data_IF_192974368276
#
_entry.id   IF_192974368276
#
_cell.length_a   1.000
_cell.length_b   1.000
_cell.length_c   1.000
_cell.angle_alpha   90.00
_cell.angle_beta   90.00
_cell.angle_gamma   90.00
#
_symmetry.space_group_name_H-M   'P 1'
#
loop_
_entity.id
_entity.type
_entity.pdbx_description
1 polymer ?
#
# COMPACT_ATOMS: atom_id res chain seq x y z
N UNK A 1 -1.83 1.99 18.65
CA UNK A 1 -0.98 3.11 18.07
C UNK A 1 -1.95 3.33 16.72
N UNK A 2 -2.25 2.35 15.59
CA UNK A 2 -2.98 2.37 14.41
C UNK A 2 -4.06 2.64 14.28
N UNK A 3 -5.26 2.31 15.45
CA UNK A 3 -6.26 2.79 15.39
C UNK A 3 -6.73 3.50 16.10
N UNK A 4 -5.92 4.28 17.10
CA UNK A 4 -5.92 5.40 17.59
C UNK A 4 -5.32 6.64 16.22
N UNK A 5 -4.47 6.39 15.68
CA UNK A 5 -3.94 7.17 14.49
C UNK A 5 -5.08 7.23 13.24
N UNK A 6 -6.30 5.86 12.91
CA UNK A 6 -7.17 6.05 11.92
C UNK A 6 -8.08 7.01 12.94
N UNK A 7 -8.26 6.67 14.08
CA UNK A 7 -9.43 8.02 14.23
C UNK A 7 -9.11 9.35 14.43
N UNK A 8 -8.17 9.28 14.74
CA UNK A 8 -7.18 10.98 14.32
C UNK A 8 -7.15 11.80 13.65
N UNK A 9 -6.88 10.69 12.22
CA UNK A 9 -7.06 11.11 11.03
C UNK A 9 -8.73 11.42 10.29
N UNK A 10 -9.53 10.50 10.96
CA UNK A 10 -10.77 10.81 10.53
C UNK A 10 -11.57 11.72 11.35
N UNK A 11 -11.07 12.04 12.13
CA UNK A 11 -11.89 12.71 13.07
C UNK A 11 -11.38 14.93 11.99
N UNK A 12 -10.24 14.86 12.26
CA UNK A 12 -9.62 16.03 11.32
C UNK A 12 -10.37 15.72 10.06
N UNK A 13 -10.24 15.11 9.63
CA UNK A 13 -11.25 15.00 7.93
C UNK A 13 -12.51 15.44 8.31
N UNK A 14 -13.47 15.15 9.13
CA UNK A 14 -14.26 15.54 9.62
C UNK A 14 -14.28 16.76 10.33
N UNK A 15 -13.70 17.35 10.99
CA UNK A 15 -13.68 18.72 11.30
C UNK A 15 -14.02 19.48 10.32
N UNK A 16 -13.37 19.21 9.53
CA UNK A 16 -12.71 20.27 8.21
C UNK A 16 -13.60 20.36 7.27
N UNK A 17 -14.46 18.91 6.55
CA UNK A 17 -15.14 18.80 5.85
C UNK A 17 -16.44 18.60 6.06
N UNK A 18 -17.22 18.01 7.08
CA UNK A 18 -18.26 17.41 7.95
C UNK A 18 -18.42 16.05 7.47
N UNK A 19 -17.46 15.54 6.98
CA UNK A 19 -18.10 13.70 6.37
C UNK A 19 -16.58 13.06 7.07
N UNK A 20 -16.51 11.82 6.74
CA UNK A 20 -15.42 10.91 7.18
C UNK A 20 -15.74 9.82 6.86
N UNK A 21 -14.55 9.02 5.97
CA UNK A 21 -15.10 7.48 5.78
C UNK A 21 -15.71 6.26 6.81
N UNK A 22 -15.10 6.80 8.06
CA UNK A 22 -15.47 6.03 9.23
C UNK A 22 -17.29 6.10 9.81
N UNK A 23 -17.47 7.57 9.61
CA UNK A 23 -18.87 7.66 9.61
C UNK A 23 -19.78 7.51 8.34
N UNK A 24 -19.68 8.33 7.24
CA UNK A 24 -20.09 8.12 6.41
C UNK A 24 -20.65 6.85 5.20
N UNK A 25 -19.62 6.47 5.35
CA UNK A 25 -19.06 4.89 4.85
C UNK A 25 -19.13 4.03 6.01
N UNK A 26 -18.97 4.00 6.94
CA UNK A 26 -19.08 3.17 8.24
C UNK A 26 -18.82 1.58 7.47
N UNK A 27 -20.02 1.06 6.90
CA UNK A 27 -20.12 -0.68 6.13
C UNK A 27 -18.68 -0.91 5.47
N UNK A 28 -18.70 -0.04 4.39
CA UNK A 28 -17.13 -0.16 3.73
C UNK A 28 -16.03 0.24 4.37
N UNK A 29 -16.14 0.87 5.07
CA UNK A 29 -14.44 1.05 6.18
C UNK A 29 -14.19 0.10 6.62
N UNK A 30 -15.51 -0.18 7.35
CA UNK A 30 -15.01 -1.56 8.70
C UNK A 30 -14.13 -2.66 7.66
N UNK A 31 -15.12 -3.23 6.86
CA UNK A 31 -14.73 -4.19 5.16
C UNK A 31 -13.15 -4.13 4.91
N UNK A 32 -12.80 -2.80 4.77
CA UNK A 32 -11.36 -2.77 4.86
C UNK A 32 -10.29 -3.27 5.84
N UNK A 33 -10.88 -3.55 7.14
CA UNK A 33 -9.89 -3.92 7.87
C UNK A 33 -9.40 -5.69 7.71
N UNK A 34 -10.44 -6.63 7.21
CA UNK A 34 -10.23 -7.89 6.76
C UNK A 34 -10.13 -7.96 5.41
N UNK A 35 -10.04 -6.81 5.16
CA UNK A 35 -9.55 -6.48 3.23
C UNK A 35 -8.18 -6.89 3.60
N UNK A 36 -7.32 -5.60 4.36
CA UNK A 36 -5.83 -4.95 5.04
C UNK A 36 -5.33 -6.51 5.54
N UNK A 37 -6.33 -7.22 6.21
CA UNK A 37 -5.14 -8.12 6.76
C UNK A 37 -5.02 -9.67 5.59
N UNK A 38 -6.08 -9.41 4.38
CA UNK A 38 -5.63 -10.64 3.89
C UNK A 38 -4.86 -10.17 2.61
N UNK A 39 -4.76 -8.57 2.56
CA UNK A 39 -3.58 -8.32 1.55
C UNK A 39 -2.17 -8.41 2.01
N UNK A 40 -2.01 -7.83 3.25
CA UNK A 40 -0.79 -8.16 4.16
C UNK A 40 -0.35 -9.72 4.21
N UNK A 41 -0.95 -10.42 4.33
CA UNK A 41 -0.71 -11.92 4.27
C UNK A 41 -0.35 -12.55 3.30
N UNK A 42 -0.56 -11.66 1.89
CA UNK A 42 -0.62 -11.53 0.93
C UNK A 42 0.84 -12.13 0.60
N UNK A 43 1.62 -10.68 1.29
CA UNK A 43 2.70 -10.05 1.22
C UNK A 43 3.53 -11.01 2.52
N UNK A 44 2.95 -11.56 3.08
CA UNK A 44 3.83 -12.40 4.09
C UNK A 44 3.95 -13.62 3.53
N UNK A 45 3.32 -14.05 2.74
CA UNK A 45 3.41 -15.10 1.81
C UNK A 45 3.94 -15.28 0.85
N UNK A 46 4.43 -13.96 0.15
CA UNK A 46 5.05 -13.64 -0.71
C UNK A 46 6.61 -13.74 -0.77
N UNK A 47 6.89 -13.48 0.82
CA UNK A 47 8.20 -12.80 1.13
C UNK A 47 8.55 -14.26 1.87
N UNK A 48 8.16 -15.09 1.95
CA UNK A 48 8.88 -16.36 1.90
C UNK A 48 9.78 -17.12 0.64
N UNK A 49 9.08 -16.32 -0.08
CA UNK A 49 10.48 -16.53 -1.47
C UNK A 49 11.46 -15.68 -1.35
N UNK A 50 11.17 -14.59 -0.98
CA UNK A 50 12.55 -13.75 -1.26
C UNK A 50 13.42 -13.16 -0.03
N UNK A 51 12.32 -13.34 1.08
CA UNK A 51 12.70 -13.11 2.33
C UNK A 51 13.76 -11.52 2.95
N UNK A 52 12.71 -10.61 2.06
CA UNK A 52 13.36 -9.35 1.86
C UNK A 52 12.73 -8.33 3.54
N UNK A 53 12.39 -9.11 4.17
CA UNK A 53 12.25 -8.94 5.92
C UNK A 53 12.10 -9.75 6.60
N UNK A 54 12.72 -10.18 7.67
CA UNK A 54 12.20 -11.08 8.71
C UNK A 54 11.84 -9.91 10.25
N UNK A 55 11.21 -10.87 11.04
CA UNK A 55 10.68 -10.18 12.36
C UNK A 55 11.55 -10.77 13.55
N UNK A 56 12.46 -10.00 13.94
CA UNK A 56 13.69 -9.75 15.25
C UNK A 56 12.84 -9.57 16.37
N UNK A 57 13.81 -9.67 17.77
CA UNK A 57 13.34 -9.35 18.99
C UNK A 57 12.39 -10.37 19.84
N UNK A 58 11.69 -9.81 20.85
CA UNK A 58 10.89 -9.99 21.67
C UNK A 58 11.05 -11.96 21.81
N UNK A 59 9.70 -12.39 22.62
CA UNK A 59 9.78 -13.82 22.41
C UNK A 59 8.93 -14.57 21.27
N UNK A 60 9.89 -15.88 21.54
CA UNK A 60 9.00 -16.36 20.23
C UNK A 60 7.64 -17.07 20.73
N UNK A 61 6.46 -16.50 19.59
CA UNK A 61 5.15 -17.08 19.10
C UNK A 61 4.97 -18.57 18.81
N UNK A 62 4.32 -19.04 19.36
CA UNK A 62 3.57 -20.45 19.14
C UNK A 62 2.87 -19.75 17.61
N UNK A 63 2.65 -20.86 16.48
CA UNK A 63 2.18 -20.19 14.79
C UNK A 63 0.93 -19.31 15.33
N UNK A 64 -0.34 -20.19 16.39
CA UNK A 64 -1.73 -19.66 16.29
C UNK A 64 -1.18 -18.09 16.95
N UNK A 65 -0.41 -18.16 18.04
CA UNK A 65 0.03 -16.65 18.31
C UNK A 65 0.32 -15.44 17.67
N UNK A 66 1.52 -16.11 16.64
CA UNK A 66 1.68 -15.05 15.63
C UNK A 66 0.54 -14.53 14.57
N UNK A 67 -0.37 -15.68 14.42
CA UNK A 67 -1.51 -15.12 13.67
C UNK A 67 -2.21 -14.51 14.05
N UNK A 68 -2.57 -14.60 15.08
CA UNK A 68 -2.97 -13.51 15.59
C UNK A 68 -2.67 -12.21 15.87
N UNK A 69 -1.69 -12.05 16.60
CA UNK A 69 -1.14 -10.91 16.41
C UNK A 69 -0.49 -9.99 15.77
N UNK A 70 0.04 -10.97 14.50
CA UNK A 70 0.20 -9.65 13.62
C UNK A 70 -1.26 -9.38 12.34
N UNK A 71 -1.90 -10.50 12.69
CA UNK A 71 -3.10 -9.93 11.78
C UNK A 71 -3.99 -8.22 12.24
N UNK A 72 -3.92 -8.56 13.71
CA UNK A 72 -4.26 -7.06 14.15
C UNK A 72 -3.29 -5.93 13.60
N UNK A 73 -2.03 -5.85 13.37
CA UNK A 73 -1.71 -4.35 12.85
C UNK A 73 -1.62 -4.69 11.32
N UNK A 74 -1.76 -5.77 10.47
CA UNK A 74 -2.21 -5.86 9.05
C UNK A 74 -3.22 -5.46 8.58
N UNK A 75 -4.30 -5.92 9.84
CA UNK A 75 -5.81 -5.00 9.35
C UNK A 75 -5.92 -3.75 9.46
N UNK A 76 -4.83 -3.14 9.79
CA UNK A 76 -5.03 -1.68 10.13
C UNK A 76 -4.95 -0.27 9.27
N UNK A 77 -3.87 -1.72 8.28
CA UNK A 77 -2.59 -0.90 6.77
C UNK A 77 -3.77 0.04 5.81
N UNK A 78 -4.58 -0.54 5.42
CA UNK A 78 -5.63 -0.04 3.67
C UNK A 78 -6.34 1.11 4.97
N UNK A 79 -7.39 0.54 6.16
CA UNK A 79 -8.06 1.92 6.56
C UNK A 79 -7.25 3.12 6.77
N UNK A 80 -5.90 3.04 7.57
CA UNK A 80 -5.20 4.14 7.84
C UNK A 80 -4.78 5.29 6.60
N UNK A 81 -3.93 4.25 5.13
CA UNK A 81 -3.72 4.72 3.97
C UNK A 81 -4.70 5.47 3.71
N UNK A 82 -6.30 4.93 3.26
CA UNK A 82 -7.17 5.72 3.05
C UNK A 82 -7.89 6.50 3.16
N UNK A 83 -7.65 6.60 5.43
CA UNK A 83 -7.92 8.14 6.06
C UNK A 83 -7.12 8.94 5.25
N UNK A 84 -5.66 9.05 5.52
CA UNK A 84 -4.79 9.87 4.98
C UNK A 84 -5.00 10.49 3.48
N UNK A 85 -5.46 9.56 2.39
CA UNK A 85 -6.00 9.79 1.17
C UNK A 85 -6.67 11.28 0.97
N UNK A 86 -8.18 10.54 2.10
CA UNK A 86 -9.06 11.20 1.79
C UNK A 86 -8.77 12.48 2.55
N UNK A 87 -7.86 12.65 3.10
CA UNK A 87 -7.79 13.98 4.06
C UNK A 87 -6.46 14.80 3.12
N UNK A 88 -5.70 13.89 2.63
CA UNK A 88 -4.95 14.94 1.15
C UNK A 88 -5.85 15.78 0.50
N UNK A 89 -6.76 14.39 -0.11
CA UNK A 89 -7.71 15.16 -1.20
C UNK A 89 -8.54 15.93 -0.43
N UNK A 90 -8.67 16.62 0.81
CA UNK A 90 -9.88 17.57 1.51
C UNK A 90 -8.68 18.68 1.11
N UNK A 91 -7.70 19.00 1.04
CA UNK A 91 -6.72 20.24 0.40
C UNK A 91 -6.78 20.33 -0.61
N UNK A 92 -7.78 21.99 -0.86
CA UNK A 92 -7.45 22.58 -1.48
C UNK A 92 -6.18 23.07 -2.81
N UNK A 93 -5.15 23.11 -1.66
CA UNK A 93 -3.81 23.49 -2.54
C UNK A 93 -3.47 22.26 -3.49
N UNK A 94 -3.66 20.91 -2.91
CA UNK A 94 -3.72 19.58 -3.07
C UNK A 94 -4.55 19.33 -4.28
N UNK A 95 -5.63 19.65 -4.81
CA UNK A 95 -6.97 19.37 -5.40
C UNK A 95 -6.28 20.65 -6.88
N UNK A 96 -5.74 21.97 -6.52
CA UNK A 96 -5.38 22.71 -7.37
C UNK A 96 -4.68 22.30 -8.10
N UNK A 97 -3.05 21.62 -7.39
CA UNK A 97 -1.53 20.96 -8.08
C UNK A 97 -1.95 20.14 -9.04
N UNK A 98 -2.84 19.01 -8.72
CA UNK A 98 -2.90 17.61 -9.41
C UNK A 98 -4.09 17.52 -10.62
N UNK A 99 -5.19 18.70 -10.33
CA UNK A 99 -6.51 18.76 -11.23
C UNK A 99 -6.44 18.67 -12.24
N UNK A 100 -5.19 19.08 -12.82
CA UNK A 100 -5.23 19.46 -14.62
C UNK A 100 -3.60 19.08 -14.68
N UNK A 101 -2.92 18.04 -14.84
CA UNK A 101 -1.77 17.96 -14.95
C UNK A 101 -1.47 17.65 -16.46
N UNK A 102 -0.11 16.94 -16.45
CA UNK A 102 0.28 16.35 -17.83
C UNK A 102 -0.70 14.97 -18.24
N UNK A 103 -1.27 14.65 -19.39
CA UNK A 103 -2.13 14.10 -19.94
C UNK A 103 -0.96 12.80 -20.21
N UNK A 104 -1.38 11.47 -19.82
CA UNK A 104 -0.88 10.48 -20.26
C UNK A 104 -1.54 9.90 -20.89
N UNK A 105 -1.85 9.13 -21.83
CA UNK A 105 -2.90 7.86 -22.06
C UNK A 105 -1.97 7.03 -23.39
N UNK A 106 -1.92 5.52 -22.89
CA UNK A 106 -1.54 4.87 -24.49
C UNK A 106 -2.04 4.99 -25.39
N UNK A 107 -1.80 4.62 -26.28
CA UNK A 107 -2.40 4.57 -27.94
C UNK A 107 -3.46 3.44 -28.12
N UNK A 108 -2.42 2.33 -27.35
CA UNK A 108 -3.63 1.05 -27.12
C UNK A 108 -3.78 0.83 -25.66
N UNK A 109 -4.69 0.87 -25.36
CA UNK A 109 -4.69 1.43 -23.67
C UNK A 109 -5.65 -0.09 -23.07
N UNK A 110 -5.84 -0.94 -24.05
CA UNK A 110 -6.24 -2.63 -23.97
C UNK A 110 -5.18 -3.47 -23.89
N UNK A 111 -4.20 -3.36 -24.86
CA UNK A 111 -2.93 -3.81 -25.52
C UNK A 111 -1.60 -3.52 -24.32
N UNK A 112 -1.87 -2.33 -23.74
CA UNK A 112 -1.17 -1.85 -22.35
C UNK A 112 -1.38 -2.46 -21.07
N UNK A 113 -2.39 -2.86 -21.07
CA UNK A 113 -3.32 -3.14 -20.14
C UNK A 113 -3.25 -4.77 -20.00
N UNK A 114 -3.48 -5.08 -20.42
CA UNK A 114 -3.17 -7.20 -21.18
C UNK A 114 -1.79 -7.20 -21.10
N UNK A 115 -0.91 -6.58 -21.35
CA UNK A 115 0.66 -6.74 -21.31
C UNK A 115 1.38 -6.31 -19.89
N UNK A 116 0.88 -5.30 -18.95
CA UNK A 116 0.84 -5.20 -17.70
C UNK A 116 0.52 -5.91 -17.14
N UNK A 117 -0.59 -7.04 -17.37
CA UNK A 117 -1.15 -8.24 -16.38
C UNK A 117 -0.20 -9.21 -16.91
N UNK A 118 0.28 -9.76 -17.94
CA UNK A 118 1.06 -10.89 -18.54
C UNK A 118 2.53 -10.33 -17.52
N UNK A 119 2.78 -9.03 -17.40
CA UNK A 119 4.25 -8.46 -17.07
C UNK A 119 3.97 -9.14 -15.14
N UNK A 120 2.35 -8.65 -14.61
CA UNK A 120 2.63 -9.02 -13.19
C UNK A 120 2.38 -10.57 -12.84
N UNK A 121 1.54 -11.12 -13.87
CA UNK A 121 1.73 -12.54 -13.42
C UNK A 121 3.03 -13.32 -13.72
N UNK A 122 4.03 -13.07 -14.78
CA UNK A 122 5.74 -13.47 -15.04
C UNK A 122 6.22 -13.31 -13.89
N UNK A 123 6.00 -12.30 -13.05
CA UNK A 123 6.71 -11.65 -11.94
C UNK A 123 6.54 -12.53 -10.88
N UNK A 124 5.25 -12.43 -10.52
CA UNK A 124 4.90 -13.15 -9.60
C UNK A 124 5.28 -14.87 -9.42
N UNK A 125 4.99 -15.31 -10.64
CA UNK A 125 5.50 -16.74 -10.96
C UNK A 125 7.17 -16.80 -10.81
N UNK A 126 7.91 -15.76 -11.76
CA UNK A 126 9.16 -15.32 -11.46
C UNK A 126 9.66 -15.46 -9.83
N UNK A 127 9.16 -14.95 -8.94
CA UNK A 127 9.51 -15.11 -7.28
C UNK A 127 9.57 -16.08 -7.11
N UNK A 128 9.13 -17.48 -7.50
CA UNK A 128 9.40 -19.00 -7.77
C UNK A 128 10.76 -19.53 -7.54
N UNK A 129 10.91 -18.64 -8.80
CA UNK A 129 11.89 -19.26 -9.62
C UNK A 129 13.56 -18.69 -9.49
N UNK A 130 13.35 -17.28 -9.36
CA UNK A 130 14.58 -16.51 -9.57
C UNK A 130 14.58 -15.61 -8.23
N UNK A 131 14.17 -15.80 -6.81
CA UNK A 131 13.76 -14.80 -5.67
C UNK A 131 15.14 -13.65 -5.86
N UNK A 132 15.65 -13.84 -5.92
CA UNK A 132 17.17 -12.51 -6.13
C UNK A 132 17.29 -11.85 -6.69
N UNK A 133 16.43 -12.35 -8.05
CA UNK A 133 16.79 -11.50 -9.78
C UNK A 133 15.31 -10.30 -9.27
N UNK A 134 14.15 -10.86 -9.26
CA UNK A 134 12.83 -10.58 -9.05
C UNK A 134 12.06 -9.99 -8.06
N UNK A 135 13.13 -10.07 -7.15
CA UNK A 135 12.12 -9.60 -5.86
C UNK A 135 11.90 -7.91 -5.45
N UNK A 136 11.72 -6.84 -6.29
CA UNK A 136 11.32 -6.13 -6.56
C UNK A 136 9.69 -5.81 -6.78
N UNK A 137 9.67 -7.15 -7.84
CA UNK A 137 8.15 -7.60 -8.33
C UNK A 137 7.11 -8.38 -7.46
N UNK A 138 7.61 -8.39 -5.89
CA UNK A 138 6.80 -8.88 -4.78
C UNK A 138 5.91 -7.50 -3.98
N UNK A 139 6.38 -6.48 -4.70
CA UNK A 139 5.49 -5.17 -4.34
C UNK A 139 4.83 -4.53 -5.48
N UNK A 140 5.65 -4.47 -6.90
CA UNK A 140 4.88 -4.33 -8.18
C UNK A 140 4.15 -5.07 -8.94
N UNK A 141 3.46 -5.72 -8.71
CA UNK A 141 3.25 -7.13 -9.55
C UNK A 141 1.81 -7.35 -9.21
N UNK A 142 1.56 -7.42 -7.56
CA UNK A 142 0.29 -7.23 -6.95
C UNK A 142 -0.86 -6.28 -7.48
N UNK A 143 0.14 -5.29 -7.17
CA UNK A 143 -1.00 -3.83 -7.26
C UNK A 143 -1.04 -3.35 -9.36
N UNK A 144 -0.31 -3.77 -9.87
CA UNK A 144 -0.25 -3.98 -11.38
C UNK A 144 -1.39 -4.89 -11.70
N UNK A 145 -1.19 -6.30 -11.05
CA UNK A 145 -2.17 -6.73 -11.18
C UNK A 145 -3.74 -6.54 -11.31
N UNK A 146 -3.90 -6.03 -10.31
CA UNK A 146 -5.11 -5.14 -9.86
C UNK A 146 -5.48 -4.36 -10.81
N UNK A 147 -5.03 -3.14 -10.69
CA UNK A 147 -5.23 -1.91 -12.00
C UNK A 147 -5.38 -2.76 -13.22
N UNK A 148 -4.47 -3.50 -13.80
CA UNK A 148 -4.77 -4.58 -15.38
C UNK A 148 -6.14 -5.00 -15.05
N UNK A 149 -6.29 -5.83 -14.21
CA UNK A 149 -7.50 -6.14 -14.34
C UNK A 149 -8.73 -5.26 -14.04
N UNK A 150 -8.72 -3.93 -13.74
CA UNK A 150 -9.63 -3.42 -13.79
C UNK A 150 -10.01 -2.09 -15.27
N UNK A 151 -8.68 -1.82 -15.36
CA UNK A 151 -8.91 -1.61 -16.65
C UNK A 151 -9.46 -2.15 -17.76
N UNK A 152 -8.62 -3.65 -18.14
CA UNK A 152 -9.18 -4.60 -19.34
C UNK A 152 -11.42 -4.97 -18.55
N UNK A 153 -11.83 -4.41 -17.18
CA UNK A 153 -13.00 -4.65 -17.16
C UNK A 153 -13.44 -3.37 -17.53
N UNK A 154 -12.76 -2.58 -17.92
CA UNK A 154 -13.95 -1.26 -17.94
C UNK A 154 -13.80 -0.30 -16.46
N UNK A 155 -13.56 -1.30 -15.66
CA UNK A 155 -13.25 -0.56 -14.00
C UNK A 155 -12.50 0.81 -13.96
N UNK A 156 -13.31 1.96 -12.74
CA UNK A 156 -12.10 2.66 -12.37
C UNK A 156 -11.08 2.22 -11.32
N UNK A 157 -10.00 2.85 -11.65
CA UNK A 157 -8.77 2.50 -10.99
C UNK A 157 -7.99 4.19 -10.41
N UNK A 158 -7.13 3.55 -9.61
CA UNK A 158 -6.42 5.27 -9.41
C UNK A 158 -5.20 5.61 -10.49
N UNK A 159 -5.47 4.80 -11.88
CA UNK A 159 -4.56 5.98 -12.97
C UNK A 159 -5.75 6.49 -13.96
N UNK A 160 -7.26 5.95 -13.57
CA UNK A 160 -7.89 6.29 -14.00
C UNK A 160 -8.26 7.98 -15.24
N UNK A 161 -7.80 8.85 -14.37
CA UNK A 161 -8.21 9.69 -14.25
C UNK A 161 -6.78 10.39 -14.93
N UNK A 162 -5.81 9.89 -14.68
CA UNK A 162 -4.53 10.62 -15.61
C UNK A 162 -4.49 10.92 -17.26
N UNK A 163 -5.05 9.96 -17.67
CA UNK A 163 -5.96 10.30 -19.34
C UNK A 163 -6.43 11.50 -19.69
N UNK A 164 -7.08 12.20 -18.61
CA UNK A 164 -8.08 13.79 -18.48
C UNK A 164 -6.65 14.27 -18.08
N UNK A 165 -5.24 13.92 -17.71
CA UNK A 165 -4.75 15.06 -16.92
C UNK A 165 -5.53 15.50 -15.38
N UNK A 166 -6.17 14.37 -14.75
CA UNK A 166 -6.24 14.07 -13.34
C UNK A 166 -5.32 13.44 -12.76
N UNK A 167 -4.68 13.71 -12.23
CA UNK A 167 -3.49 13.26 -11.19
C UNK A 167 -4.02 12.88 -9.76
N UNK A 168 -5.19 13.53 -9.18
CA UNK A 168 -5.11 13.48 -7.73
C UNK A 168 -5.86 11.98 -7.05
N UNK A 169 -6.24 11.12 -7.36
CA UNK A 169 -6.35 9.82 -6.88
C UNK A 169 -4.89 9.47 -7.00
N UNK A 170 -4.16 9.41 -7.95
CA UNK A 170 -2.88 8.62 -7.82
C UNK A 170 -1.37 9.53 -6.71
N UNK A 171 -1.79 10.56 -6.71
CA UNK A 171 -0.97 11.43 -6.24
C UNK A 171 -0.90 11.20 -4.76
N UNK A 172 -2.55 11.20 -4.60
CA UNK A 172 -2.79 11.67 -3.10
C UNK A 172 -2.78 9.82 -2.26
N UNK A 173 -2.92 8.79 -3.47
CA UNK A 173 -2.52 7.54 -2.75
C UNK A 173 -1.00 7.30 -2.62
N UNK A 174 -0.48 8.24 -3.24
CA UNK A 174 1.29 7.60 -3.09
C UNK A 174 1.38 8.86 -1.92
N UNK A 175 1.26 9.72 -1.94
CA UNK A 175 1.78 11.01 -0.51
C UNK A 175 1.16 9.74 0.57
N UNK A 176 -0.06 9.66 0.84
CA UNK A 176 -0.99 8.75 2.06
C UNK A 176 -0.14 7.35 2.38
N UNK A 177 0.27 6.66 1.37
CA UNK A 177 1.40 5.64 1.06
C UNK A 177 2.49 6.15 2.20
N UNK A 178 3.48 7.27 1.79
CA UNK A 178 4.37 7.92 2.00
C UNK A 178 4.23 8.19 3.14
N UNK A 179 3.10 8.58 3.71
CA UNK A 179 3.28 9.56 5.41
C UNK A 179 2.95 7.93 5.97
N UNK A 180 2.47 7.29 6.16
CA UNK A 180 1.49 6.05 6.45
C UNK A 180 3.14 5.35 6.55
N UNK A 181 4.03 4.77 5.49
CA UNK A 181 5.14 4.22 5.79
C UNK A 181 5.99 4.84 6.66
N UNK A 182 6.47 6.61 6.93
CA UNK A 182 7.24 6.88 7.80
C UNK A 182 6.84 6.47 9.00
N UNK A 183 5.86 6.73 9.77
CA UNK A 183 4.93 6.47 11.03
C UNK A 183 5.35 4.86 11.19
N UNK A 184 4.78 4.09 10.05
CA UNK A 184 4.95 2.38 10.50
C UNK A 184 6.74 2.13 10.52
N UNK A 185 7.90 2.59 9.61
CA UNK A 185 9.00 2.14 10.03
C UNK A 185 9.17 3.21 11.70
N UNK A 186 8.72 3.99 11.74
CA UNK A 186 9.42 5.04 13.09
C UNK A 186 8.66 4.14 14.08
N UNK A 187 7.60 3.44 14.22
CA UNK A 187 6.57 2.80 15.25
C UNK A 187 7.16 1.35 15.27
N UNK A 188 7.93 0.82 14.12
CA UNK A 188 8.89 -0.57 14.25
C UNK A 188 10.07 -0.15 14.75
N UNK A 189 10.94 0.93 14.44
CA UNK A 189 11.99 0.80 15.11
C UNK A 189 12.20 0.91 16.78
N UNK A 190 11.00 1.09 17.15
CA UNK A 190 10.75 1.54 18.59
C UNK A 190 10.36 -0.10 18.91
N UNK A 191 9.74 -0.62 18.55
CA UNK A 191 8.95 -1.95 19.22
C UNK A 191 9.95 -2.74 19.33
N UNK A 192 9.65 -4.27 20.39
CA UNK A 192 10.11 -4.87 20.94
C UNK A 192 10.40 -6.21 20.15
N UNK A 193 9.59 -6.40 19.77
CA UNK A 193 9.41 -6.79 18.08
C UNK A 193 9.28 -6.34 17.10
N UNK A 194 10.65 -6.11 16.37
CA UNK A 194 10.45 -5.45 14.69
C UNK A 194 10.41 -6.10 14.08
N UNK A 195 10.49 -5.67 12.51
CA UNK A 195 10.81 -6.28 11.34
C UNK A 195 11.88 -5.79 11.21
N UNK A 196 12.86 -6.48 10.16
CA UNK A 196 14.42 -5.50 9.85
C UNK A 196 14.33 -5.95 8.15
N UNK A 197 15.24 -5.35 7.39
CA UNK A 197 14.86 -5.39 6.16
C UNK A 197 16.15 -6.70 5.61
N UNK A 198 16.53 -7.29 4.81
CA UNK A 198 17.67 -7.71 4.08
C UNK A 198 17.56 -7.75 2.55
N UNK A 199 17.15 -6.73 1.81
CA UNK A 199 16.82 -6.30 0.48
C UNK A 199 18.06 -6.78 -0.51
N UNK A 200 18.11 -7.54 -1.36
CA UNK A 200 18.99 -7.99 -2.19
C UNK A 200 19.86 -6.21 -3.01
N UNK A 201 21.09 -5.82 -3.18
CA UNK A 201 21.58 -5.05 -4.23
C UNK A 201 21.27 -3.41 -3.16
N UNK A 202 20.81 -3.33 -1.86
CA UNK A 202 20.04 -1.68 -1.98
C UNK A 202 20.14 -1.90 -0.39
N UNK A 203 20.73 -2.32 0.10
CA UNK A 203 20.98 -1.96 1.54
C UNK A 203 21.79 -0.73 2.34
N UNK A 204 21.46 -0.36 1.71
CA UNK A 204 22.05 1.39 1.78
C UNK A 204 21.14 3.06 2.49
N UNK A 205 21.63 3.51 2.95
CA UNK A 205 21.21 4.77 3.39
C UNK A 205 19.69 4.26 4.14
N UNK A 206 19.50 4.04 5.33
CA UNK A 206 18.27 3.71 5.71
C UNK A 206 17.34 5.02 6.71
N UNK A 207 16.52 4.80 6.74
CA UNK A 207 15.12 5.64 7.40
C UNK A 207 14.97 4.14 8.60
N UNK A 208 14.75 4.59 9.06
CA UNK A 208 14.74 3.55 9.98
C UNK A 208 15.20 2.41 10.21
N UNK A 209 14.60 1.25 9.81
CA UNK A 209 15.08 0.35 9.53
C UNK A 209 14.79 -0.03 8.42
N UNK A 210 14.55 0.60 7.08
CA UNK A 210 14.31 0.68 5.77
C UNK A 210 14.83 1.33 4.94
N UNK A 211 15.88 0.58 4.15
CA UNK A 211 16.81 1.02 2.89
C UNK A 211 15.78 2.33 2.04
N UNK A 212 16.45 2.62 1.96
CA UNK A 212 15.67 4.06 0.68
C UNK A 212 15.72 3.35 -0.46
N UNK A 213 16.14 2.71 -1.20
CA UNK A 213 15.51 1.89 -2.45
C UNK A 213 15.10 0.46 -2.19
N UNK A 214 14.95 0.59 -0.29
CA UNK A 214 13.93 -0.62 -0.45
C UNK A 214 12.60 -0.91 -0.21
#
# INVERSE_FOLDING_TARGET
LWLSFILVVNAVLHRRTGRCPLLSEARRFLLLFPASAAFWWSFEYLNRFVGNWRYVGGREFGSGEYFLFATLPFSTVLPAVLSVRELILSCPGFDAAFRDWRRFSPSRPRAAAAAALLFACAGLLGVGFAPGLVYPLVWVAPPLLLLSLSALRGRPHALSGIAGGDWRDFAASSAAALFCGFFWEMWNSGSAMKWVYDIPYVDAFHVFEMPILG
#
